data_IF_442666841264
#
_entry.id   IF_442666841264
#
_cell.length_a   1.000
_cell.length_b   1.000
_cell.length_c   1.000
_cell.angle_alpha   90.00
_cell.angle_beta   90.00
_cell.angle_gamma   90.00
#
_symmetry.space_group_name_H-M   'P 1'
#
loop_
_entity.id
_entity.type
_entity.pdbx_description
1 polymer ?
#
# COMPACT_ATOMS: atom_id res chain seq x y z
N UNK A 1 -13.09 -7.29 -20.58
CA UNK A 1 -12.69 -7.48 -21.64
C UNK A 1 -12.08 -8.77 -21.86
N UNK A 2 -11.47 -9.16 -23.29
CA UNK A 2 -10.92 -10.61 -23.30
C UNK A 2 -9.53 -10.71 -23.09
N UNK A 3 -9.27 -11.39 -21.72
CA UNK A 3 -7.77 -11.32 -21.43
C UNK A 3 -7.08 -12.40 -22.66
N UNK A 4 -5.31 -11.95 -22.90
CA UNK A 4 -4.70 -12.48 -23.69
C UNK A 4 -3.98 -14.16 -23.64
N UNK A 5 -4.28 -14.63 -24.76
CA UNK A 5 -3.86 -16.21 -24.00
C UNK A 5 -2.18 -16.04 -23.53
N UNK A 6 -1.63 -17.26 -23.23
CA UNK A 6 -0.25 -16.92 -22.52
C UNK A 6 0.45 -17.04 -23.79
N UNK A 7 0.70 -17.74 -24.73
CA UNK A 7 1.60 -17.86 -25.93
C UNK A 7 1.56 -16.36 -26.95
N UNK A 8 0.14 -15.49 -26.56
CA UNK A 8 0.19 -14.37 -27.53
C UNK A 8 1.02 -13.54 -26.39
N UNK A 9 0.79 -13.69 -25.10
CA UNK A 9 1.52 -12.81 -24.48
C UNK A 9 2.97 -12.65 -24.40
N UNK A 10 3.58 -14.11 -24.73
CA UNK A 10 5.29 -14.14 -24.40
C UNK A 10 5.31 -13.87 -26.16
N UNK A 11 4.97 -13.87 -27.33
CA UNK A 11 5.00 -13.64 -28.74
C UNK A 11 4.85 -11.97 -28.59
N UNK A 12 3.90 -11.51 -27.98
CA UNK A 12 3.99 -9.97 -27.84
C UNK A 12 5.30 -8.90 -27.20
N UNK A 13 5.17 -9.72 -26.08
CA UNK A 13 6.46 -9.58 -25.28
C UNK A 13 8.02 -9.95 -25.51
N UNK A 14 8.03 -10.70 -26.62
CA UNK A 14 9.11 -11.16 -27.12
C UNK A 14 9.42 -9.78 -28.93
N UNK A 15 8.26 -9.72 -29.23
CA UNK A 15 7.98 -9.01 -30.25
C UNK A 15 8.56 -7.49 -30.69
N UNK A 16 8.00 -7.16 -28.97
CA UNK A 16 8.07 -5.98 -28.27
C UNK A 16 9.76 -5.47 -28.35
N UNK A 17 10.51 -6.54 -28.04
CA UNK A 17 11.57 -6.31 -27.10
C UNK A 17 11.64 -5.30 -25.73
N UNK A 18 12.90 -5.22 -25.36
CA UNK A 18 13.18 -4.18 -24.21
C UNK A 18 12.33 -3.18 -24.30
N UNK A 19 12.88 -1.82 -25.52
CA UNK A 19 12.32 -0.94 -26.12
C UNK A 19 10.93 -0.55 -26.03
N UNK A 20 10.55 -1.31 -26.77
CA UNK A 20 9.02 -1.50 -27.01
C UNK A 20 8.31 -1.91 -25.78
N UNK A 21 8.52 -2.61 -24.72
CA UNK A 21 8.21 -2.50 -23.35
C UNK A 21 8.34 -1.07 -22.58
N UNK A 22 8.99 -0.20 -22.67
CA UNK A 22 9.15 1.14 -22.29
C UNK A 22 8.82 2.09 -22.89
N UNK A 23 8.63 2.00 -24.20
CA UNK A 23 7.61 2.45 -24.75
C UNK A 23 5.69 2.80 -24.29
N UNK A 24 5.23 1.30 -24.14
CA UNK A 24 4.22 0.61 -23.82
C UNK A 24 3.79 1.16 -22.21
N UNK A 25 5.02 0.98 -21.29
CA UNK A 25 5.48 1.56 -20.03
C UNK A 25 4.86 2.99 -20.06
N UNK A 26 5.61 3.76 -21.01
CA UNK A 26 5.48 4.79 -20.78
C UNK A 26 4.12 5.76 -21.37
N UNK A 27 3.50 5.05 -22.10
CA UNK A 27 2.21 5.52 -22.50
C UNK A 27 0.74 5.32 -21.83
N UNK A 28 1.21 3.74 -21.06
CA UNK A 28 0.52 3.57 -19.51
C UNK A 28 0.45 4.75 -18.68
N UNK A 29 1.44 5.01 -18.50
CA UNK A 29 2.20 6.00 -17.36
C UNK A 29 1.37 7.26 -17.87
N UNK A 30 1.83 7.94 -18.81
CA UNK A 30 1.05 9.08 -19.46
C UNK A 30 -0.56 8.73 -19.29
N UNK A 31 -1.35 7.92 -19.48
CA UNK A 31 -2.96 7.30 -19.40
C UNK A 31 -3.51 7.63 -17.85
N UNK A 32 -2.43 7.37 -16.81
CA UNK A 32 -3.01 7.11 -15.52
C UNK A 32 -2.76 8.35 -14.57
N UNK A 33 -1.98 9.00 -15.18
CA UNK A 33 -1.33 9.87 -13.97
C UNK A 33 -2.45 11.29 -13.90
N UNK A 34 -2.51 12.14 -12.95
CA UNK A 34 -3.48 13.01 -12.97
C UNK A 34 -3.03 14.43 -14.44
N UNK A 35 -4.02 14.50 -14.69
CA UNK A 35 -3.60 15.56 -15.85
C UNK A 35 -3.64 17.17 -15.48
N UNK A 36 -4.29 17.88 -14.13
CA UNK A 36 -4.34 18.93 -13.64
C UNK A 36 -3.68 18.37 -11.76
N UNK A 37 -3.61 20.10 -11.46
CA UNK A 37 -3.11 20.38 -10.35
C UNK A 37 -4.26 20.26 -9.47
N UNK A 38 -5.37 20.27 -10.08
CA UNK A 38 -6.88 20.39 -9.59
C UNK A 38 -6.80 18.90 -9.22
N UNK A 39 -7.05 17.88 -10.37
CA UNK A 39 -6.94 16.73 -10.41
C UNK A 39 -6.62 15.90 -9.64
N UNK A 40 -4.99 16.64 -9.28
CA UNK A 40 -3.86 15.91 -8.70
C UNK A 40 -4.53 15.76 -7.26
N UNK A 41 -5.04 17.30 -6.41
CA UNK A 41 -5.53 17.48 -5.27
C UNK A 41 -7.08 16.50 -4.99
N UNK A 42 -7.66 16.36 -5.95
CA UNK A 42 -9.20 15.43 -5.71
C UNK A 42 -8.57 14.39 -5.24
N UNK A 43 -7.58 13.73 -5.81
CA UNK A 43 -7.06 12.20 -5.86
C UNK A 43 -5.99 11.96 -4.43
N UNK A 44 -5.46 12.81 -4.11
CA UNK A 44 -4.15 12.42 -3.23
C UNK A 44 -4.36 13.54 -1.74
N UNK A 45 -5.21 13.97 -1.68
CA UNK A 45 -5.35 15.93 -0.91
C UNK A 45 -4.86 14.61 0.74
N UNK A 46 -5.53 13.75 0.99
CA UNK A 46 -5.02 13.59 2.43
C UNK A 46 -3.73 13.33 2.58
N UNK A 47 -2.74 12.54 1.44
CA UNK A 47 -1.55 12.07 1.71
C UNK A 47 -0.66 12.97 1.72
N UNK A 48 -0.87 14.33 1.18
CA UNK A 48 -0.07 15.63 0.56
C UNK A 48 0.06 16.88 1.79
N UNK A 49 -1.58 16.66 2.53
CA UNK A 49 -2.02 17.28 3.97
C UNK A 49 -0.14 17.28 5.04
N UNK A 50 0.24 18.40 5.14
CA UNK A 50 1.49 18.82 6.16
C UNK A 50 1.64 17.56 7.49
N UNK A 51 0.52 17.79 8.03
CA UNK A 51 0.23 16.40 9.25
C UNK A 51 0.78 15.32 8.53
N UNK A 52 0.46 14.18 7.45
CA UNK A 52 0.67 13.30 7.07
C UNK A 52 1.87 13.16 6.28
N UNK A 53 2.70 14.26 5.29
CA UNK A 53 3.87 13.91 4.92
C UNK A 53 4.99 13.04 5.61
N UNK A 54 4.90 13.20 6.34
CA UNK A 54 6.31 12.73 7.13
C UNK A 54 5.48 11.23 7.80
N UNK A 55 4.06 10.87 7.25
CA UNK A 55 3.80 9.25 7.63
C UNK A 55 4.12 8.60 6.34
N UNK A 56 4.71 9.30 4.70
CA UNK A 56 4.49 8.47 3.36
C UNK A 56 6.14 8.48 3.94
N UNK A 57 6.86 7.05 3.20
CA UNK A 57 8.16 6.43 2.88
C UNK A 57 8.78 7.50 1.71
N UNK A 58 7.97 7.80 0.79
CA UNK A 58 7.80 8.22 -0.60
C UNK A 58 7.61 9.37 -0.80
N UNK A 59 8.32 10.72 -1.28
CA UNK A 59 7.41 12.07 -1.63
C UNK A 59 6.68 11.91 -2.68
N UNK A 60 6.70 10.99 -3.89
CA UNK A 60 6.12 10.90 -5.06
C UNK A 60 5.77 9.61 -5.16
N UNK A 61 5.48 8.82 -4.18
CA UNK A 61 4.43 7.86 -4.20
C UNK A 61 3.33 7.90 -3.06
N UNK A 62 2.23 7.98 -3.88
CA UNK A 62 0.89 8.93 -3.55
C UNK A 62 -0.24 7.78 -3.29
N UNK A 63 -0.92 8.57 -2.21
CA UNK A 63 -1.88 7.15 -1.64
C UNK A 63 -2.87 8.24 -2.19
N UNK A 64 -3.88 7.27 -3.03
CA UNK A 64 -5.40 7.30 -3.86
C UNK A 64 -6.46 7.95 -2.72
N UNK A 65 -7.47 9.05 -2.29
CA UNK A 65 -8.19 9.65 -1.04
C UNK A 65 -9.42 8.27 -1.74
N UNK A 66 -9.62 7.74 -2.59
CA UNK A 66 -10.94 7.35 -2.98
C UNK A 66 -11.21 5.62 -2.21
N UNK A 67 -10.03 4.91 -2.29
CA UNK A 67 -9.57 3.68 -2.16
C UNK A 67 -8.75 3.54 -0.82
N UNK A 68 -8.38 4.57 -0.15
CA UNK A 68 -7.69 4.44 1.14
C UNK A 68 -7.97 3.93 2.34
N UNK A 69 -7.19 3.01 3.12
CA UNK A 69 -7.68 2.33 4.31
C UNK A 69 -7.97 3.66 5.10
N UNK A 70 -8.39 3.83 6.18
CA UNK A 70 -8.88 4.93 7.44
C UNK A 70 -8.78 3.74 8.67
N UNK A 71 -8.10 4.10 9.61
CA UNK A 71 -7.60 3.54 10.35
C UNK A 71 -9.02 4.50 11.46
N UNK A 72 -9.40 2.93 12.31
CA UNK A 72 -10.80 3.51 13.06
C UNK A 72 -11.94 3.03 12.63
N UNK A 73 -12.11 2.76 11.16
CA UNK A 73 -12.87 2.30 10.71
C UNK A 73 -12.72 0.59 9.78
N UNK A 74 -14.11 0.17 9.81
CA UNK A 74 -13.24 -1.35 8.19
C UNK A 74 -13.80 -0.82 7.26
N UNK A 75 -13.38 -1.88 6.15
CA UNK A 75 -13.80 -1.21 4.95
C UNK A 75 -15.21 -0.97 4.52
N UNK A 76 -16.08 -1.32 5.02
CA UNK A 76 -17.39 -1.35 5.07
C UNK A 76 -17.83 0.06 5.87
N UNK A 77 -17.10 1.17 6.33
CA UNK A 77 -17.15 2.14 6.69
C UNK A 77 -17.88 2.48 8.18
N UNK A 78 -18.10 0.98 8.74
CA UNK A 78 -18.44 0.92 10.18
C UNK A 78 -17.33 1.28 11.24
N UNK A 79 -17.45 2.08 12.25
CA UNK A 79 -16.61 2.15 13.26
C UNK A 79 -15.60 1.15 13.66
N UNK A 80 -14.74 0.98 13.76
CA UNK A 80 -13.46 -0.16 14.91
C UNK A 80 -13.70 0.18 16.70
N UNK A 81 -14.40 1.11 17.02
CA UNK A 81 -14.88 1.54 18.33
C UNK A 81 -13.00 2.17 19.11
N UNK A 82 -12.28 1.99 17.87
CA UNK A 82 -10.85 2.51 18.12
C UNK A 82 -10.95 4.15 17.98
N UNK A 83 -10.57 4.91 19.14
CA UNK A 83 -10.24 6.55 18.95
C UNK A 83 -8.79 6.25 18.12
N UNK A 84 -8.98 7.24 17.44
CA UNK A 84 -7.52 7.56 16.82
C UNK A 84 -7.30 8.90 16.27
N UNK A 85 -6.86 9.45 16.66
CA UNK A 85 -6.62 11.24 16.31
C UNK A 85 -6.09 11.65 15.19
N UNK A 86 -5.49 10.77 13.93
CA UNK A 86 -5.39 10.95 13.16
C UNK A 86 -5.78 9.66 12.27
N UNK A 87 -6.72 9.10 11.22
CA UNK A 87 -6.97 8.57 10.35
C UNK A 87 -6.40 7.76 9.16
N UNK A 88 -5.28 8.54 8.81
CA UNK A 88 -3.93 8.50 7.72
C UNK A 88 -3.01 7.27 7.85
N UNK A 89 -3.40 6.11 6.95
CA UNK A 89 -1.92 5.26 6.46
C UNK A 89 -1.67 5.31 4.83
N UNK A 90 -0.72 4.84 4.85
CA UNK A 90 -0.45 5.24 3.55
C UNK A 90 -0.49 3.45 2.87
N UNK A 91 -1.74 3.22 2.54
CA UNK A 91 -2.29 2.02 2.26
C UNK A 91 -3.46 2.23 1.45
N UNK A 92 -3.87 1.18 0.36
CA UNK A 92 -5.14 1.75 -0.53
C UNK A 92 -5.88 0.26 -0.70
N UNK A 93 -7.00 -0.15 -0.69
CA UNK A 93 -7.45 -1.30 -1.17
C UNK A 93 -7.48 -1.72 -2.32
N UNK A 94 -7.12 -2.82 -3.05
CA UNK A 94 -7.08 -2.95 -4.09
C UNK A 94 -7.75 -4.29 -4.90
N UNK A 95 -8.51 -4.63 -6.18
CA UNK A 95 -8.92 -5.24 -6.32
C UNK A 95 -8.70 -6.56 -6.71
N UNK A 96 -8.80 -8.07 -6.25
CA UNK A 96 -8.31 -9.24 -6.93
C UNK A 96 -9.03 -9.11 -8.24
N UNK A 97 -8.12 -10.83 -8.86
CA UNK A 97 -9.37 -11.31 -10.23
C UNK A 97 -10.86 -11.89 -9.36
N UNK A 98 -11.61 -10.92 -9.85
CA UNK A 98 -13.31 -11.29 -9.42
C UNK A 98 -13.76 -11.06 -8.26
N UNK A 99 -12.70 -10.00 -7.35
CA UNK A 99 -13.33 -9.99 -5.97
C UNK A 99 -12.86 -8.73 -6.19
N UNK A 100 -13.68 -7.80 -5.26
CA UNK A 100 -13.16 -6.10 -4.66
C UNK A 100 -12.73 -6.19 -3.41
N UNK A 101 -11.44 -5.52 -3.68
CA UNK A 101 -11.00 -4.86 -2.27
C UNK A 101 -10.57 -5.97 -1.80
N UNK A 102 -9.48 -7.34 -2.35
CA UNK A 102 -9.20 -8.42 -2.54
C UNK A 102 -7.86 -8.69 -1.50
N UNK A 103 -7.51 -7.49 -1.47
CA UNK A 103 -5.76 -6.44 -1.04
C UNK A 103 -5.91 -5.59 -0.57
N UNK A 104 -4.88 -4.99 0.45
CA UNK A 104 -4.26 -4.04 0.85
C UNK A 104 -2.88 -3.72 0.57
N UNK A 105 -2.65 -2.68 -0.35
CA UNK A 105 -1.52 -2.55 -0.59
C UNK A 105 -0.55 -1.50 0.08
N UNK A 106 0.51 -1.47 0.63
CA UNK A 106 0.67 -0.15 1.52
C UNK A 106 2.07 -0.23 1.41
N UNK A 107 2.93 1.03 1.49
CA UNK A 107 4.47 1.23 2.08
C UNK A 107 5.25 0.56 3.20
N UNK A 108 6.26 0.17 2.98
CA UNK A 108 6.94 -0.77 4.04
C UNK A 108 6.71 0.36 5.19
N UNK A 109 6.54 0.02 6.47
CA UNK A 109 6.16 0.82 7.46
C UNK A 109 7.29 1.78 8.11
N UNK A 110 6.98 2.77 8.19
CA UNK A 110 8.22 3.46 8.91
C UNK A 110 7.79 3.41 10.77
N UNK A 111 9.00 3.56 11.47
CA UNK A 111 9.19 3.82 13.09
C UNK A 111 7.88 3.97 13.38
N UNK A 112 7.51 5.42 12.91
CA UNK A 112 6.43 6.33 13.61
C UNK A 112 5.26 5.89 13.02
N UNK A 113 5.01 4.51 12.08
CA UNK A 113 3.62 4.13 11.51
C UNK A 113 3.65 2.43 11.92
N UNK A 114 4.65 2.36 12.79
CA UNK A 114 4.35 0.32 13.08
C UNK A 114 2.93 0.15 13.72
N UNK A 115 2.80 1.33 14.59
CA UNK A 115 1.71 0.71 15.41
C UNK A 115 0.10 1.22 14.47
N UNK A 116 -0.15 2.21 13.48
CA UNK A 116 -0.64 2.80 12.55
C UNK A 116 -0.79 1.46 11.95
N UNK A 117 0.01 0.85 11.12
CA UNK A 117 0.44 -0.85 10.43
C UNK A 117 -0.47 -1.76 11.26
N UNK A 118 -0.60 -2.14 12.19
CA UNK A 118 -0.17 -3.37 13.00
C UNK A 118 -2.48 -3.23 13.20
N UNK A 119 -2.79 -2.08 13.84
CA UNK A 119 -3.93 -0.99 13.88
C UNK A 119 -4.91 -1.28 12.30
N UNK A 120 -4.00 -1.48 11.41
CA UNK A 120 -5.32 -1.48 9.96
C UNK A 120 -5.04 -2.86 9.65
N UNK A 121 -4.09 -3.34 10.14
CA UNK A 121 -3.78 -5.50 9.96
C UNK A 121 -4.83 -5.87 10.72
N UNK A 122 -5.00 -5.58 12.29
CA UNK A 122 -6.04 -5.73 13.05
C UNK A 122 -7.65 -5.33 13.09
N UNK A 123 -8.14 -4.44 12.64
CA UNK A 123 -8.92 -4.03 12.15
C UNK A 123 -9.89 -4.02 10.67
N UNK A 124 -9.02 -4.34 9.76
CA UNK A 124 -9.38 -5.08 8.40
C UNK A 124 -9.21 -6.58 8.48
N UNK A 125 -8.60 -7.40 9.58
CA UNK A 125 -8.64 -8.53 9.92
C UNK A 125 -7.82 -9.48 8.75
N UNK A 126 -6.61 -8.34 8.37
CA UNK A 126 -5.86 -9.08 7.40
C UNK A 126 -5.56 -10.76 8.27
N UNK A 127 -5.58 -12.11 7.69
CA UNK A 127 -4.88 -13.18 7.78
C UNK A 127 -3.48 -13.29 7.04
N UNK A 128 -2.89 -12.91 5.71
CA UNK A 128 -1.84 -12.52 5.66
C UNK A 128 -0.90 -11.36 5.50
N UNK A 129 0.37 -11.51 5.51
CA UNK A 129 0.88 -10.15 5.24
C UNK A 129 2.26 -10.96 4.29
N UNK A 130 2.36 -10.23 3.00
CA UNK A 130 3.50 -10.87 2.47
C UNK A 130 4.27 -8.72 2.12
N UNK A 131 5.36 -9.45 2.60
CA UNK A 131 6.77 -8.67 2.42
C UNK A 131 7.32 -8.95 0.71
N UNK A 132 7.08 -7.88 0.14
CA UNK A 132 7.80 -7.94 -1.39
C UNK A 132 9.22 -7.52 -1.66
N UNK A 133 10.03 -6.45 -0.48
CA UNK A 133 10.99 -5.82 -0.56
C UNK A 133 11.77 -6.46 0.33
N UNK A 134 13.35 -6.40 0.72
CA UNK A 134 14.02 -7.00 1.43
C UNK A 134 14.19 -5.57 1.92
N UNK A 135 14.45 -5.60 3.47
CA UNK A 135 14.51 -4.84 4.59
C UNK A 135 15.41 -3.75 4.71
N UNK A 136 16.69 -4.30 4.11
CA UNK A 136 18.11 -3.08 3.02
C UNK A 136 17.97 -3.96 1.80
N UNK A 137 18.20 -2.56 1.09
CA UNK A 137 18.45 -3.16 -0.34
C UNK A 137 19.21 -2.07 -0.92
N UNK A 138 20.80 -2.19 -1.87
CA UNK A 138 21.21 -1.62 -2.55
C UNK A 138 21.86 -0.71 -1.12
N UNK A 139 22.06 -0.75 -0.03
CA UNK A 139 22.37 0.11 1.49
C UNK A 139 21.29 1.04 1.42
N UNK A 140 20.20 0.85 0.88
CA UNK A 140 19.12 1.80 1.26
C UNK A 140 18.04 0.58 2.71
N UNK A 141 17.52 1.50 3.45
CA UNK A 141 16.18 0.55 4.10
C UNK A 141 15.31 0.93 3.72
N UNK A 142 14.77 0.05 2.98
CA UNK A 142 13.30 -0.25 2.10
C UNK A 142 12.19 -0.45 3.34
N UNK A 143 12.68 -0.63 4.64
CA UNK A 143 11.54 -1.38 5.24
C UNK A 143 12.08 -1.57 6.37
N UNK A 144 11.90 -1.34 7.62
CA UNK A 144 11.47 -1.37 8.89
C UNK A 144 11.47 -2.95 9.28
N UNK A 145 12.06 -2.97 10.21
CA UNK A 145 11.49 -4.47 10.84
C UNK A 145 10.28 -4.05 12.14
N UNK A 146 9.07 -4.13 12.03
CA UNK A 146 7.77 -3.91 12.29
C UNK A 146 7.32 -5.17 13.08
N UNK A 147 7.51 -6.08 12.87
CA UNK A 147 7.42 -7.53 13.36
C UNK A 147 8.49 -8.20 14.65
N UNK A 148 7.96 -8.78 15.68
CA UNK A 148 8.90 -9.00 16.96
C UNK A 148 9.73 -10.16 16.14
N UNK A 149 11.33 -10.23 17.16
CA UNK A 149 11.90 -11.12 16.54
C UNK A 149 11.51 -12.59 17.52
N UNK A 150 11.19 -12.38 19.02
CA UNK A 150 10.82 -13.24 19.50
C UNK A 150 9.15 -13.45 20.49
N UNK A 151 8.74 -14.22 20.79
CA UNK A 151 7.76 -14.73 21.28
C UNK A 151 7.41 -14.03 22.56
N UNK A 152 7.05 -12.77 22.65
CA UNK A 152 6.63 -11.46 24.10
C UNK A 152 7.30 -10.67 24.02
N UNK A 153 8.11 -10.29 22.89
CA UNK A 153 8.47 -8.53 22.30
C UNK A 153 7.16 -7.71 23.60
N UNK A 154 8.02 -6.55 23.71
CA UNK A 154 6.72 -5.64 24.06
C UNK A 154 5.89 -5.45 23.10
N UNK A 155 4.90 -4.84 23.61
CA UNK A 155 3.50 -4.30 22.56
C UNK A 155 4.32 -2.97 21.57
N UNK A 156 3.26 -2.91 20.51
CA UNK A 156 3.53 -1.86 19.74
C UNK A 156 2.41 -0.97 20.21
N UNK A 157 2.16 -0.03 20.99
CA UNK A 157 1.31 0.74 21.49
C UNK A 157 0.54 -0.03 22.44
N UNK A 158 -0.91 -0.53 22.16
CA UNK A 158 -1.76 -0.88 22.65
C UNK A 158 -1.81 -2.59 22.11
N UNK A 159 -0.71 -2.83 21.10
CA UNK A 159 -1.15 -4.53 20.18
C UNK A 159 0.08 -5.01 20.42
N UNK A 160 -0.54 -6.11 21.09
CA UNK A 160 -0.17 -7.18 21.23
C UNK A 160 0.34 -8.00 19.76
N UNK A 161 1.76 -8.25 19.24
CA UNK A 161 1.95 -9.24 18.45
C UNK A 161 2.52 -10.55 18.93
N UNK A 162 2.12 -11.64 18.53
CA UNK A 162 2.33 -13.51 18.75
C UNK A 162 2.78 -13.36 17.59
N UNK A 163 3.61 -13.95 17.88
CA UNK A 163 4.41 -14.97 16.58
C UNK A 163 4.07 -16.49 16.68
N UNK A 164 3.49 -17.43 15.90
CA UNK A 164 3.05 -18.42 16.00
C UNK A 164 4.40 -19.06 15.59
N UNK A 165 4.88 -20.59 16.54
CA UNK A 165 6.08 -21.37 15.88
C UNK A 165 5.81 -21.59 14.44
#
# INVERSE_FOLDING_TARGET
>A
MGGMALHEFIEHTRSKGRRGLYDEYAEIKSRTGPRSQEEFNRLFNTCCNMENTTRNRYTDVHCYDHSRVKLGQKMSGESTGTVVTNDYINANFVDGYRQPSAFIFTQGPLPKTFCDFWQMVWEQEVLVIVMTTRAIEKHKTKCGQYWPDDVGAPPLGNIFILKYP
#
